data_IF_033279168099
#
_entry.id   IF_033279168099
#
_cell.length_a   1.000
_cell.length_b   1.000
_cell.length_c   1.000
_cell.angle_alpha   90.00
_cell.angle_beta   90.00
_cell.angle_gamma   90.00
#
_symmetry.space_group_name_H-M   'P 1'
#
loop_
_entity.id
_entity.type
_entity.pdbx_description
1 polymer ?
#
# COMPACT_ATOMS: atom_id res chain seq x y z
N UNK A 1 10.16 -2.26 -6.86
CA UNK A 1 8.34 -3.29 -6.67
C UNK A 1 7.02 -1.83 -6.37
N UNK A 2 6.23 -1.94 -6.76
CA UNK A 2 5.24 -1.15 -6.71
C UNK A 2 4.40 -0.40 -5.65
N UNK A 3 4.73 -2.00 -4.65
CA UNK A 3 4.51 -1.83 -3.13
C UNK A 3 5.37 -0.60 -2.16
N UNK A 4 6.83 -0.67 -2.66
CA UNK A 4 7.79 0.45 -2.09
C UNK A 4 7.64 1.68 -2.20
N UNK A 5 7.24 2.12 -3.40
CA UNK A 5 6.90 3.39 -4.08
C UNK A 5 5.79 4.05 -3.37
N UNK A 6 4.29 2.77 -3.51
CA UNK A 6 3.18 3.77 -2.60
C UNK A 6 3.20 3.77 -1.38
N UNK A 7 4.26 3.11 -0.14
CA UNK A 7 4.54 3.02 1.21
C UNK A 7 4.98 4.70 1.26
N UNK A 8 6.15 4.76 0.55
CA UNK A 8 6.79 5.94 0.92
C UNK A 8 5.65 7.20 0.35
N UNK A 9 4.94 6.88 -0.34
CA UNK A 9 3.83 8.21 -1.22
C UNK A 9 2.60 7.71 -0.01
N UNK A 10 2.26 6.45 0.73
CA UNK A 10 1.04 6.71 1.66
C UNK A 10 2.24 7.38 3.23
N UNK A 11 2.87 6.77 3.31
CA UNK A 11 3.82 7.69 4.69
C UNK A 11 4.03 8.69 4.83
N UNK A 12 3.98 9.95 3.52
CA UNK A 12 4.33 11.29 3.70
C UNK A 12 2.83 12.00 3.20
N UNK A 13 2.05 11.17 2.86
CA UNK A 13 0.50 11.76 2.35
C UNK A 13 -0.53 12.14 3.53
N UNK A 14 -1.35 13.00 3.03
CA UNK A 14 -2.43 13.18 4.09
C UNK A 14 -3.62 12.69 4.01
N UNK A 15 -4.70 12.86 4.71
CA UNK A 15 -5.76 11.60 5.12
C UNK A 15 -6.62 11.66 3.56
N UNK A 16 -6.48 13.11 2.83
CA UNK A 16 -7.29 13.20 1.55
C UNK A 16 -6.45 11.86 0.68
N UNK A 17 -5.42 12.81 0.49
CA UNK A 17 -4.20 11.74 -0.27
C UNK A 17 -4.12 10.20 -0.08
N UNK A 18 -4.13 9.92 1.14
CA UNK A 18 -4.31 8.56 1.52
C UNK A 18 -5.17 7.63 0.87
N UNK A 19 -6.52 8.39 0.55
CA UNK A 19 -7.39 7.66 0.22
C UNK A 19 -7.22 7.66 -1.92
N UNK A 20 -6.70 7.99 -2.23
CA UNK A 20 -6.29 8.04 -3.59
C UNK A 20 -4.97 7.09 -3.80
N UNK A 21 -4.23 7.55 -3.03
CA UNK A 21 -3.17 6.10 -3.06
C UNK A 21 -3.50 4.94 -2.94
N UNK A 22 -4.56 4.33 -2.15
CA UNK A 22 -5.32 3.40 -1.93
C UNK A 22 -6.35 2.95 -3.03
N UNK A 23 -6.97 3.74 -3.97
CA UNK A 23 -7.82 3.46 -5.07
C UNK A 23 -6.74 3.15 -6.21
N UNK A 24 -5.38 4.05 -6.36
CA UNK A 24 -4.56 3.74 -7.12
C UNK A 24 -3.71 2.63 -7.35
N UNK A 25 -3.67 1.80 -6.03
CA UNK A 25 -2.98 0.91 -5.80
C UNK A 25 -3.55 -0.29 -6.10
N UNK A 26 -5.34 0.15 -5.61
CA UNK A 26 -6.00 -1.28 -5.76
C UNK A 26 -6.40 -1.29 -7.36
N UNK A 27 -6.66 -0.31 -8.28
CA UNK A 27 -6.67 -0.81 -9.66
C UNK A 27 -5.55 -1.15 -10.20
N UNK A 28 -4.06 -0.74 -9.73
CA UNK A 28 -2.73 -1.28 -10.53
C UNK A 28 -2.50 -2.47 -10.15
N UNK A 29 -2.98 -3.18 -9.20
CA UNK A 29 -2.54 -4.05 -8.31
C UNK A 29 -3.51 -5.75 -8.29
N UNK A 30 -5.11 -4.45 -8.55
CA UNK A 30 -6.20 -5.93 -8.43
C UNK A 30 -6.18 -6.50 -6.79
N UNK A 31 -5.81 -5.81 -5.82
CA UNK A 31 -5.87 -5.79 -4.29
C UNK A 31 -7.13 -5.44 -3.68
N UNK A 32 -8.06 -6.04 -2.62
CA UNK A 32 -9.09 -5.57 -1.88
C UNK A 32 -8.05 -4.56 -0.90
N UNK A 33 -9.33 -3.50 -1.31
CA UNK A 33 -8.69 -2.22 -0.61
C UNK A 33 -8.02 -2.53 1.37
N UNK A 34 -8.83 -3.49 1.43
CA UNK A 34 -8.55 -3.49 3.04
C UNK A 34 -7.20 -3.99 3.10
N UNK A 35 -6.91 -4.82 2.23
CA UNK A 35 -5.34 -5.64 2.60
C UNK A 35 -4.74 -4.25 1.87
N UNK A 36 -4.49 -3.69 0.64
CA UNK A 36 -3.90 -2.40 0.47
C UNK A 36 -3.69 -1.74 1.40
N UNK A 37 -4.64 -1.30 2.40
CA UNK A 37 -4.25 -0.58 3.59
C UNK A 37 -3.38 -1.15 4.88
N UNK A 38 -3.82 -2.69 4.87
CA UNK A 38 -2.58 -3.16 5.63
C UNK A 38 -1.52 -2.87 5.18
N UNK A 39 -1.00 -3.14 3.98
CA UNK A 39 0.19 -3.39 3.24
C UNK A 39 1.09 -2.18 3.37
N UNK A 40 0.08 -1.27 2.34
CA UNK A 40 0.90 0.57 2.92
C UNK A 40 0.97 0.81 4.23
N UNK A 41 0.16 0.51 5.80
CA UNK A 41 0.29 0.76 6.54
C UNK A 41 1.66 0.01 7.60
N UNK A 42 1.65 -1.04 7.38
CA UNK A 42 2.52 -1.99 7.70
C UNK A 42 3.61 -1.67 7.47
N UNK A 43 4.72 -0.99 8.32
CA UNK A 43 5.74 -0.52 8.21
C UNK A 43 7.10 -2.11 8.83
N UNK A 44 6.18 -3.20 9.17
CA UNK A 44 7.17 -4.51 9.49
C UNK A 44 7.23 -5.08 7.70
N UNK A 45 8.50 -5.31 7.38
CA UNK A 45 8.85 -6.27 6.50
C UNK A 45 8.31 -7.84 7.52
N UNK A 46 7.44 -8.17 7.05
CA UNK A 46 7.16 -9.29 6.77
C UNK A 46 7.40 -10.27 5.39
N UNK A 47 9.07 -10.43 5.34
CA UNK A 47 9.28 -11.12 4.46
C UNK A 47 8.61 -12.50 4.61
N UNK A 48 7.93 -12.35 3.21
CA UNK A 48 6.28 -13.44 2.54
C UNK A 48 7.85 -14.22 2.19
N UNK A 49 8.68 -15.60 2.77
CA UNK A 49 8.99 -16.29 2.19
C UNK A 49 8.10 -17.34 1.79
N UNK A 50 7.48 -16.87 0.81
CA UNK A 50 6.57 -17.88 0.28
C UNK A 50 7.83 -18.75 -0.65
N UNK A 51 8.59 -20.05 0.04
CA UNK A 51 9.01 -21.38 -0.84
C UNK A 51 10.14 -21.56 -0.50
#
# INVERSE_FOLDING_TARGET
MVTKIFKEKYRWAFKKEKSLILDEFVEVTGYNRIYVRTVLRETREKIYFKK
#
